data_IF_852770297086
#
_entry.id   IF_852770297086
#
_cell.length_a   1.000
_cell.length_b   1.000
_cell.length_c   1.000
_cell.angle_alpha   90.00
_cell.angle_beta   90.00
_cell.angle_gamma   90.00
#
_symmetry.space_group_name_H-M   'P 1'
#
loop_
_entity.id
_entity.type
_entity.pdbx_description
1 polymer ?
#
# COMPACT_ATOMS: atom_id res chain seq x y z
N UNK A 1 7.36 9.65 -31.07
CA UNK A 1 6.81 9.94 -29.13
C UNK A 1 6.06 9.34 -29.00
N UNK A 2 6.25 8.07 -28.67
CA UNK A 2 4.97 7.01 -28.42
C UNK A 2 4.80 7.39 -26.97
N UNK A 3 3.18 8.14 -27.22
CA UNK A 3 2.58 8.14 -25.77
C UNK A 3 1.74 7.53 -25.53
N UNK A 4 2.67 6.36 -24.66
CA UNK A 4 1.99 4.90 -23.93
C UNK A 4 0.89 5.53 -23.01
N UNK A 5 -0.61 5.55 -23.28
CA UNK A 5 -1.67 5.77 -22.71
C UNK A 5 -1.99 4.24 -22.46
N UNK A 6 -1.11 4.16 -21.10
CA UNK A 6 -1.46 2.95 -20.62
C UNK A 6 -3.13 3.13 -19.33
N UNK A 7 -4.18 3.19 -19.72
CA UNK A 7 -5.05 4.30 -18.95
C UNK A 7 -5.32 2.79 -17.77
N UNK A 8 -4.69 1.93 -17.98
CA UNK A 8 -4.41 1.05 -16.42
C UNK A 8 -3.77 1.69 -15.32
N UNK A 9 -2.81 2.58 -15.72
CA UNK A 9 -1.80 3.19 -14.24
C UNK A 9 -2.51 4.25 -13.26
N UNK A 10 -3.58 4.92 -14.09
CA UNK A 10 -4.18 5.99 -13.14
C UNK A 10 -5.12 5.14 -12.79
N UNK A 11 -5.78 3.82 -12.75
CA UNK A 11 -6.48 3.12 -11.80
C UNK A 11 -5.58 3.23 -10.66
N UNK A 12 -4.54 2.15 -10.75
CA UNK A 12 -3.43 1.89 -9.56
C UNK A 12 -2.81 2.66 -8.63
N UNK A 13 -2.83 4.03 -9.53
CA UNK A 13 -2.26 5.40 -8.78
C UNK A 13 -3.30 6.44 -8.12
N UNK A 14 -4.86 6.26 -8.06
CA UNK A 14 -5.35 6.58 -7.71
C UNK A 14 -5.68 5.61 -6.26
N UNK A 15 -5.84 4.35 -6.17
CA UNK A 15 -5.96 3.10 -4.76
C UNK A 15 -4.60 3.22 -4.15
N UNK A 16 -3.67 3.33 -4.83
CA UNK A 16 -2.28 3.91 -4.11
C UNK A 16 -2.20 4.88 -3.47
N UNK A 17 -3.24 6.37 -4.23
CA UNK A 17 -2.63 7.63 -3.42
C UNK A 17 -4.14 7.03 -2.16
N UNK A 18 -5.47 6.90 -2.91
CA UNK A 18 -6.35 6.21 -1.65
C UNK A 18 -5.76 5.81 -0.26
N UNK A 19 -5.00 4.58 -0.70
CA UNK A 19 -4.07 3.67 0.10
C UNK A 19 -3.21 5.26 1.18
N UNK A 20 -2.82 5.61 0.68
CA UNK A 20 -1.63 6.29 1.48
C UNK A 20 -2.38 7.26 2.32
N UNK A 21 -3.09 8.00 1.18
CA UNK A 21 -4.38 9.20 2.47
C UNK A 21 -4.78 8.49 3.13
N UNK A 22 -5.30 7.30 3.47
CA UNK A 22 -5.56 6.47 4.89
C UNK A 22 -5.24 6.02 5.81
N UNK A 23 -4.01 5.69 5.18
CA UNK A 23 -2.70 5.63 6.23
C UNK A 23 -2.16 6.89 6.52
N UNK A 24 -2.27 7.71 5.93
CA UNK A 24 -2.18 9.44 6.75
C UNK A 24 -2.96 9.77 7.88
N UNK A 25 -3.88 9.69 7.22
CA UNK A 25 -5.26 9.66 8.52
C UNK A 25 -5.24 8.89 9.68
N UNK A 26 -5.04 7.44 9.25
CA UNK A 26 -4.91 6.63 10.24
C UNK A 26 -3.60 7.07 11.46
N UNK A 27 -2.54 7.09 10.41
CA UNK A 27 -0.99 7.71 11.15
C UNK A 27 -0.81 9.34 12.26
N UNK A 28 -2.28 9.70 11.44
CA UNK A 28 -2.33 11.33 12.65
C UNK A 28 -3.22 10.86 13.61
N UNK A 29 -4.46 10.03 13.60
CA UNK A 29 -5.54 9.86 14.69
C UNK A 29 -4.87 9.26 16.13
N UNK A 30 -3.83 8.62 15.62
CA UNK A 30 -2.53 8.15 16.72
C UNK A 30 -2.46 8.71 18.20
N UNK A 31 -1.56 9.59 17.63
CA UNK A 31 -1.49 10.63 18.18
C UNK A 31 -1.84 11.81 18.51
N UNK A 32 -3.05 12.26 17.81
CA UNK A 32 -4.12 13.03 18.08
C UNK A 32 -5.08 12.70 19.15
N UNK A 33 -5.25 11.22 19.30
CA UNK A 33 -5.89 10.87 20.70
C UNK A 33 -5.29 10.80 21.55
N UNK A 34 -3.76 10.26 21.48
CA UNK A 34 -3.01 10.23 22.62
C UNK A 34 -2.58 11.80 23.46
N UNK A 35 -3.05 12.76 22.30
CA UNK A 35 -2.33 13.94 23.18
C UNK A 35 -3.42 14.73 23.33
N UNK A 36 -4.68 14.22 22.88
CA UNK A 36 -5.82 15.47 23.32
C UNK A 36 -6.82 14.45 24.19
N UNK A 37 -7.21 13.14 24.69
CA UNK A 37 -7.68 11.96 25.12
C UNK A 37 -6.99 11.63 26.22
N UNK A 38 -5.73 11.50 25.79
CA UNK A 38 -5.12 10.47 27.04
C UNK A 38 -4.07 11.92 27.79
N UNK A 39 -4.01 12.94 27.57
CA UNK A 39 -3.10 13.91 28.04
C UNK A 39 -2.05 13.78 27.72
N UNK A 40 -1.39 12.97 26.81
CA UNK A 40 0.24 12.76 26.75
C UNK A 40 0.94 13.92 25.88
N UNK A 41 1.66 14.28 27.20
CA UNK A 41 2.87 15.16 27.12
C UNK A 41 3.47 14.89 25.56
N UNK A 42 3.51 15.95 24.45
CA UNK A 42 4.03 15.77 23.32
C UNK A 42 5.94 15.30 23.44
N UNK A 43 6.71 14.60 23.37
CA UNK A 43 8.40 14.28 24.03
C UNK A 43 8.54 15.33 23.18
N UNK A 44 8.17 16.33 22.00
CA UNK A 44 8.91 17.82 21.73
C UNK A 44 8.80 18.67 22.09
N UNK A 45 7.87 18.75 23.71
CA UNK A 45 7.79 20.36 23.91
C UNK A 45 6.01 20.72 23.78
N UNK A 46 5.82 21.93 24.52
CA UNK A 46 4.05 22.27 24.53
C UNK A 46 4.00 23.54 23.13
N UNK A 47 3.15 23.24 22.44
CA UNK A 47 3.01 24.48 21.49
C UNK A 47 2.24 24.00 20.00
N UNK A 48 1.08 24.65 19.63
CA UNK A 48 0.16 24.13 18.90
C UNK A 48 1.39 23.72 17.41
N UNK A 49 2.71 24.56 17.32
CA UNK A 49 3.41 24.46 15.87
C UNK A 49 4.19 23.05 15.81
N UNK A 50 4.77 23.01 17.16
CA UNK A 50 5.37 21.22 17.48
C UNK A 50 4.25 20.35 17.43
N UNK A 51 3.38 19.82 18.43
CA UNK A 51 2.39 19.10 18.18
C UNK A 51 2.17 19.12 16.75
N UNK A 52 1.58 20.06 16.34
CA UNK A 52 1.24 19.97 14.52
C UNK A 52 2.11 19.00 13.76
N UNK A 53 3.91 19.65 13.62
CA UNK A 53 5.01 19.07 13.18
C UNK A 53 5.36 17.64 13.09
N UNK A 54 4.54 17.57 14.69
CA UNK A 54 4.70 15.72 15.42
C UNK A 54 3.76 15.01 14.46
N UNK A 55 2.50 15.36 14.41
CA UNK A 55 1.47 14.65 14.04
C UNK A 55 1.54 14.63 12.42
N UNK A 56 1.70 15.89 11.79
CA UNK A 56 2.20 15.13 10.16
C UNK A 56 3.21 14.58 9.79
N UNK A 57 3.91 14.62 11.03
CA UNK A 57 5.39 13.63 10.31
C UNK A 57 5.38 12.32 11.11
N UNK A 58 3.92 12.07 11.85
CA UNK A 58 4.17 10.35 12.11
C UNK A 58 3.35 10.01 11.50
N UNK A 59 2.05 11.26 10.73
CA UNK A 59 0.95 10.91 10.05
C UNK A 59 2.13 10.15 8.38
N UNK A 60 3.12 10.93 7.58
CA UNK A 60 3.57 10.71 6.68
C UNK A 60 4.49 9.42 6.77
N UNK A 61 5.26 9.16 7.51
CA UNK A 61 5.79 8.11 7.81
C UNK A 61 4.80 6.72 7.75
N UNK A 62 3.20 6.89 8.71
CA UNK A 62 2.75 6.05 8.80
C UNK A 62 1.94 5.86 7.36
N UNK A 63 1.75 6.52 6.07
CA UNK A 63 1.17 6.67 5.13
C UNK A 63 2.30 5.99 4.40
N UNK A 64 3.47 6.13 4.46
CA UNK A 64 4.59 5.52 3.30
C UNK A 64 4.03 4.00 4.28
N UNK A 65 4.56 3.76 5.03
CA UNK A 65 4.42 2.21 5.92
C UNK A 65 3.43 1.39 5.23
N UNK A 66 1.87 2.13 5.50
CA UNK A 66 0.65 1.53 4.94
C UNK A 66 0.88 1.43 3.46
N UNK A 67 0.90 2.28 2.60
CA UNK A 67 1.23 2.45 1.29
C UNK A 67 2.04 0.92 0.81
N UNK A 68 3.03 0.92 1.27
CA UNK A 68 4.06 -0.40 1.41
C UNK A 68 3.41 -1.71 1.01
N UNK A 69 2.90 -1.94 2.22
CA UNK A 69 1.98 -2.80 3.17
C UNK A 69 0.83 -2.96 1.81
N UNK A 70 0.07 -2.43 1.51
CA UNK A 70 -1.13 -2.34 0.74
C UNK A 70 -0.27 -2.67 -0.46
N UNK A 71 0.38 -2.49 -1.22
CA UNK A 71 1.00 -2.64 -2.72
C UNK A 71 2.06 -4.16 -2.25
N UNK A 72 2.82 -4.50 -1.61
CA UNK A 72 3.02 -5.82 -0.62
C UNK A 72 1.68 -6.67 -1.11
N UNK A 73 0.45 -6.55 -0.57
CA UNK A 73 -0.22 -7.26 -0.69
C UNK A 73 -1.17 -7.48 -1.75
N UNK A 74 -1.38 -5.81 -2.40
CA UNK A 74 -1.91 -6.51 -4.16
C UNK A 74 -1.08 -7.29 -4.85
N UNK A 75 0.27 -7.35 -5.13
CA UNK A 75 1.21 -7.98 -5.71
C UNK A 75 1.11 -9.35 -5.11
N UNK A 76 1.15 -9.83 -3.57
CA UNK A 76 0.63 -11.25 -2.82
C UNK A 76 -0.48 -11.67 -3.59
N UNK A 77 -1.25 -10.84 -3.41
CA UNK A 77 -2.59 -11.32 -4.00
C UNK A 77 -2.66 -11.93 -5.37
N UNK A 78 -2.20 -10.73 -6.11
CA UNK A 78 -2.37 -11.01 -7.71
C UNK A 78 -1.23 -12.63 -8.09
N UNK A 79 -0.08 -12.57 -7.28
CA UNK A 79 0.70 -13.25 -7.58
C UNK A 79 -0.47 -14.89 -7.29
N UNK A 80 -0.61 -14.88 -5.87
CA UNK A 80 -1.37 -15.75 -5.47
C UNK A 80 -2.92 -16.33 -6.53
N UNK A 81 -3.34 -15.08 -6.64
CA UNK A 81 -4.13 -15.41 -8.11
C UNK A 81 -3.95 -15.88 -9.19
N UNK A 82 -2.56 -15.71 -9.35
CA UNK A 82 -2.24 -16.30 -11.32
C UNK A 82 -1.47 -17.59 -10.60
N UNK A 83 -1.37 -18.39 -9.32
CA UNK A 83 -1.22 -19.63 -8.63
C UNK A 83 -2.66 -20.45 -8.96
N UNK A 84 -3.75 -20.39 -8.35
CA UNK A 84 -4.92 -20.67 -8.23
C UNK A 84 -5.31 -20.40 -9.82
N UNK A 85 -5.39 -19.27 -10.71
CA UNK A 85 -6.01 -19.20 -12.01
C UNK A 85 -5.11 -20.17 -12.81
N UNK A 86 -4.23 -20.69 -12.98
CA UNK A 86 -3.40 -21.55 -14.11
C UNK A 86 -3.11 -22.79 -13.59
N UNK A 87 -4.46 -23.70 -13.52
CA UNK A 87 -4.13 -25.77 -13.72
C UNK A 87 -4.00 -25.57 -15.30
N UNK A 88 -4.47 -25.00 -16.88
CA UNK A 88 -3.89 -25.26 -17.53
C UNK A 88 -2.43 -24.76 -18.23
N UNK A 89 -1.70 -24.29 -17.59
CA UNK A 89 -0.27 -24.44 -18.14
C UNK A 89 0.72 -25.87 -17.74
N UNK A 90 -0.11 -26.92 -17.38
CA UNK A 90 0.82 -27.97 -16.71
C UNK A 90 0.08 -29.23 -17.35
N UNK A 91 -0.57 -28.92 -18.78
CA UNK A 91 -1.41 -29.84 -19.82
C UNK A 91 -0.32 -29.61 -20.89
N UNK A 92 0.32 -28.69 -21.12
CA UNK A 92 1.21 -28.48 -22.83
C UNK A 92 2.33 -28.39 -22.62
N UNK A 93 2.84 -28.79 -21.79
CA UNK A 93 3.86 -29.36 -21.56
C UNK A 93 3.89 -31.07 -21.87
N UNK A 94 3.15 -31.68 -21.57
CA UNK A 94 2.94 -33.02 -21.15
C UNK A 94 2.41 -33.59 -22.82
N UNK A 95 2.00 -33.11 -23.43
CA UNK A 95 1.47 -33.18 -24.98
C UNK A 95 3.09 -32.99 -26.24
N UNK A 96 3.69 -32.55 -25.62
CA UNK A 96 4.62 -32.06 -26.29
C UNK A 96 5.88 -33.07 -26.73
N UNK A 97 5.69 -34.13 -25.20
CA UNK A 97 6.42 -35.19 -24.94
C UNK A 97 6.19 -36.41 -25.75
N UNK A 98 4.65 -36.81 -25.53
CA UNK A 98 4.33 -38.35 -25.97
C UNK A 98 3.86 -37.98 -27.90
N UNK A 99 4.45 -36.89 -28.83
CA UNK A 99 4.39 -37.05 -29.94
C UNK A 99 5.84 -37.43 -30.64
N UNK A 100 6.97 -38.05 -29.61
CA UNK A 100 7.98 -38.02 -30.00
C UNK A 100 8.40 -39.40 -29.89
N UNK A 101 8.06 -40.28 -29.19
CA UNK A 101 8.22 -41.40 -28.73
C UNK A 101 7.23 -42.29 -29.57
#
# INVERSE_FOLDING_TARGET
>A
MFEVQLPMLKKFQNVAGAAAGIGFILGMLIPVVAIFILDWQCPFGDGILRIGSFLVIAGFGSAIIFGNIVALALIGFAKYRQTLSNPSRKRKSQESETEKL
#
